data_IF_360372531124
#
_entry.id   IF_360372531124
#
_cell.length_a   1.000
_cell.length_b   1.000
_cell.length_c   1.000
_cell.angle_alpha   90.00
_cell.angle_beta   90.00
_cell.angle_gamma   90.00
#
_symmetry.space_group_name_H-M   'P 1'
#
loop_
_entity.id
_entity.type
_entity.pdbx_description
1 polymer ?
#
# COMPACT_ATOMS: atom_id res chain seq x y z
N UNK A 1 -8.69 17.70 5.02
CA UNK A 1 -8.86 16.52 3.81
C UNK A 1 -10.03 16.86 2.63
N UNK A 2 -11.15 16.66 3.39
CA UNK A 2 -12.34 16.88 2.60
C UNK A 2 -12.24 18.29 2.14
N UNK A 3 -11.32 19.25 2.23
CA UNK A 3 -11.00 20.86 1.37
C UNK A 3 -9.88 20.12 -0.28
N UNK A 4 -8.81 19.52 0.22
CA UNK A 4 -8.38 18.80 -1.01
C UNK A 4 -9.14 18.18 -1.91
N UNK A 5 -10.19 16.99 -1.53
CA UNK A 5 -11.30 15.89 -2.59
C UNK A 5 -11.74 17.07 -3.44
N UNK A 6 -11.93 18.46 -2.56
CA UNK A 6 -13.02 19.29 -3.30
C UNK A 6 -12.56 20.06 -3.79
N UNK A 7 -11.68 20.46 -3.70
CA UNK A 7 -10.56 21.26 -4.28
C UNK A 7 -9.96 20.79 -6.05
N UNK A 8 -9.83 19.16 -5.46
CA UNK A 8 -9.37 18.80 -6.91
C UNK A 8 -10.63 18.71 -7.83
N UNK A 9 -11.74 18.34 -7.32
CA UNK A 9 -12.85 18.17 -8.36
C UNK A 9 -13.36 19.69 -8.77
N UNK A 10 -13.01 20.91 -8.19
CA UNK A 10 -13.02 21.71 -9.03
C UNK A 10 -12.01 22.05 -9.98
N UNK A 11 -11.15 21.18 -10.20
CA UNK A 11 -9.97 21.74 -11.05
C UNK A 11 -8.63 22.65 -10.32
N UNK A 12 -8.99 22.21 -8.90
CA UNK A 12 -7.38 23.23 -8.60
C UNK A 12 -6.21 22.64 -8.98
N UNK A 13 -5.46 23.35 -9.69
CA UNK A 13 -3.66 22.67 -10.32
C UNK A 13 -2.87 22.39 -8.98
N UNK A 14 -2.98 23.56 -8.14
CA UNK A 14 -2.07 23.94 -7.01
C UNK A 14 -1.87 22.65 -5.55
N UNK A 15 -3.85 22.27 -5.85
CA UNK A 15 -4.09 21.43 -4.77
C UNK A 15 -3.24 19.93 -5.21
N UNK A 16 -3.71 19.63 -6.26
CA UNK A 16 -3.28 18.66 -7.38
C UNK A 16 -1.75 18.48 -7.11
N UNK A 17 -0.76 19.34 -7.56
CA UNK A 17 0.55 19.75 -7.34
C UNK A 17 1.16 19.38 -6.26
N UNK A 18 0.22 19.89 -5.11
CA UNK A 18 1.17 19.81 -3.86
C UNK A 18 0.44 17.78 -3.26
N UNK A 19 -0.55 17.42 -3.98
CA UNK A 19 -0.63 16.32 -3.23
C UNK A 19 -0.16 15.31 -4.06
N UNK A 20 0.31 15.48 -5.40
CA UNK A 20 1.79 15.04 -6.01
C UNK A 20 2.90 15.05 -5.22
N UNK A 21 3.53 16.07 -4.90
CA UNK A 21 4.81 16.01 -4.31
C UNK A 21 4.68 15.42 -3.00
N UNK A 22 3.52 15.15 -1.88
CA UNK A 22 3.23 14.97 -1.07
C UNK A 22 3.14 13.06 -0.85
N UNK A 23 3.05 12.46 -2.40
CA UNK A 23 2.12 11.06 -2.08
C UNK A 23 3.21 10.43 -2.77
N UNK A 24 4.09 11.01 -4.35
CA UNK A 24 4.71 10.35 -5.28
C UNK A 24 5.73 9.39 -4.91
N UNK A 25 6.82 10.38 -4.18
CA UNK A 25 7.67 9.49 -3.77
C UNK A 25 7.82 7.96 -3.06
N UNK A 26 6.44 8.55 -1.70
CA UNK A 26 6.18 7.22 -1.05
C UNK A 26 5.34 6.24 -1.59
N UNK A 27 4.47 6.62 -2.99
CA UNK A 27 3.67 5.61 -4.04
C UNK A 27 4.93 4.93 -4.62
N UNK A 28 5.46 6.02 -5.12
CA UNK A 28 7.15 4.92 -6.15
C UNK A 28 7.52 3.79 -5.24
N UNK A 29 7.97 4.14 -4.06
CA UNK A 29 9.42 3.37 -2.99
C UNK A 29 8.14 1.83 -3.09
N UNK A 30 6.46 2.09 -2.47
CA UNK A 30 5.50 1.04 -2.15
C UNK A 30 5.62 0.38 -3.74
N UNK A 31 5.16 0.92 -5.12
CA UNK A 31 5.37 0.12 -6.32
C UNK A 31 6.51 -0.60 -6.15
N UNK A 32 7.65 -0.05 -5.96
CA UNK A 32 9.26 -0.65 -6.25
C UNK A 32 9.23 -1.98 -5.64
N UNK A 33 8.39 -1.93 -3.72
CA UNK A 33 8.74 -2.89 -3.34
C UNK A 33 7.35 -4.10 -3.93
N UNK A 34 6.97 -3.82 -4.07
CA UNK A 34 5.97 -4.48 -5.07
C UNK A 34 6.62 -5.53 -6.41
N UNK A 35 6.81 -4.82 -7.73
CA UNK A 35 7.32 -5.06 -8.95
C UNK A 35 8.43 -5.24 -8.93
N UNK A 36 9.84 -4.61 -8.13
CA UNK A 36 11.29 -4.93 -8.12
C UNK A 36 11.67 -4.33 -9.34
N UNK A 37 11.03 -3.43 -9.87
CA UNK A 37 11.10 -2.45 -11.30
C UNK A 37 10.51 -0.80 -10.50
N UNK A 38 12.01 -0.19 -10.59
CA UNK A 38 11.74 1.58 -10.46
C UNK A 38 11.11 1.90 -11.95
N UNK A 39 11.37 1.78 -13.07
CA UNK A 39 10.77 2.35 -14.42
C UNK A 39 9.30 2.10 -13.97
N UNK A 40 8.76 0.78 -14.18
CA UNK A 40 7.64 0.39 -13.94
C UNK A 40 6.64 0.67 -12.64
N UNK A 41 7.76 0.74 -11.75
CA UNK A 41 6.69 1.32 -10.44
C UNK A 41 6.22 2.87 -10.94
N UNK A 42 7.58 4.26 -11.12
CA UNK A 42 7.31 5.02 -11.86
C UNK A 42 6.27 5.15 -12.54
N UNK A 43 6.06 4.42 -14.03
CA UNK A 43 4.53 4.29 -15.14
C UNK A 43 3.66 4.25 -14.15
N UNK A 44 3.47 3.03 -13.01
CA UNK A 44 2.16 2.91 -12.30
C UNK A 44 1.74 4.20 -11.73
N UNK A 45 2.55 4.71 -11.26
CA UNK A 45 2.12 6.00 -10.00
C UNK A 45 2.28 6.67 -11.10
N UNK A 46 2.57 7.44 -12.21
CA UNK A 46 2.16 8.28 -12.85
C UNK A 46 0.55 7.89 -13.51
N UNK A 47 0.35 6.93 -14.08
CA UNK A 47 -0.73 6.33 -14.39
C UNK A 47 -1.58 6.70 -13.46
N UNK A 48 -1.87 6.65 -12.36
CA UNK A 48 -3.00 6.53 -11.61
C UNK A 48 -2.59 8.15 -10.91
N UNK A 49 -1.88 8.94 -10.88
CA UNK A 49 -2.10 10.57 -11.15
C UNK A 49 -2.75 11.06 -12.34
N UNK A 50 -2.59 10.57 -13.72
CA UNK A 50 -2.97 10.97 -15.15
C UNK A 50 -4.86 10.39 -14.53
N UNK A 51 -4.96 9.30 -13.87
CA UNK A 51 -6.45 8.34 -13.80
C UNK A 51 -7.41 9.61 -12.90
N UNK A 52 -6.17 10.02 -11.78
CA UNK A 52 -7.09 10.72 -10.69
C UNK A 52 -7.49 12.32 -11.05
N UNK A 53 -6.20 12.86 -11.92
CA UNK A 53 -6.51 13.85 -12.39
C UNK A 53 -8.04 13.87 -13.28
N UNK A 54 -7.87 13.01 -14.36
CA UNK A 54 -9.13 12.86 -15.83
C UNK A 54 -10.49 12.47 -14.82
N UNK A 55 -10.16 11.85 -13.70
CA UNK A 55 -11.85 11.75 -13.17
C UNK A 55 -11.71 12.27 -11.80
N UNK A 56 -11.41 13.31 -11.76
CA UNK A 56 -11.47 14.10 -11.00
C UNK A 56 -13.10 14.63 -10.40
N UNK A 57 -13.55 14.76 -11.44
CA UNK A 57 -15.06 15.12 -11.34
C UNK A 57 -15.63 14.22 -10.46
N UNK A 58 -15.91 13.78 -10.58
CA UNK A 58 -16.64 11.93 -10.66
C UNK A 58 -16.01 11.51 -9.21
N UNK A 59 -15.05 11.33 -8.68
CA UNK A 59 -14.17 11.26 -7.70
C UNK A 59 -15.09 10.85 -6.10
N UNK A 60 -15.74 9.63 -5.81
CA UNK A 60 -16.03 9.47 -4.60
C UNK A 60 -15.42 8.65 -3.67
N UNK A 61 -14.72 9.76 -3.02
CA UNK A 61 -13.53 9.12 -2.23
C UNK A 61 -14.32 8.90 -0.38
N UNK A 62 -14.86 7.86 -0.16
CA UNK A 62 -14.95 7.76 1.02
C UNK A 62 -14.07 7.75 2.25
N UNK A 63 -12.34 7.32 1.68
CA UNK A 63 -11.78 7.47 2.73
C UNK A 63 -10.38 8.13 2.62
N UNK A 64 -9.43 8.23 3.32
CA UNK A 64 -8.36 9.82 2.84
C UNK A 64 -8.08 9.31 1.40
N UNK A 65 -7.32 10.28 0.81
CA UNK A 65 -7.22 10.68 -0.48
C UNK A 65 -5.83 9.76 -0.32
N UNK A 66 -4.97 9.39 0.52
CA UNK A 66 -3.50 9.06 0.52
C UNK A 66 -3.92 7.13 0.29
N UNK A 67 -4.77 6.99 1.45
CA UNK A 67 -5.58 5.51 1.51
C UNK A 67 -6.14 4.97 -0.07
N UNK A 68 -7.24 5.88 -0.75
CA UNK A 68 -7.01 5.72 -2.11
C UNK A 68 -6.06 5.92 -2.86
N UNK A 69 -5.20 6.33 -3.12
CA UNK A 69 -4.20 6.37 -3.80
C UNK A 69 -3.13 4.99 -3.79
N UNK A 70 -3.20 4.70 -2.41
CA UNK A 70 -2.36 3.16 -2.36
C UNK A 70 -3.10 2.27 -2.75
N UNK A 71 -4.59 2.07 -2.40
CA UNK A 71 -5.42 1.15 -2.99
C UNK A 71 -5.18 1.03 -4.28
N UNK A 72 -5.26 2.48 -5.36
CA UNK A 72 -5.10 2.06 -6.88
C UNK A 72 -3.69 1.44 -7.38
N UNK A 73 -2.49 2.32 -7.05
CA UNK A 73 -1.32 2.09 -7.08
C UNK A 73 -1.10 -0.08 -6.89
N UNK A 74 -1.45 0.12 -5.19
CA UNK A 74 -1.56 -1.69 -5.54
C UNK A 74 -2.36 -2.54 -6.36
N UNK A 75 -3.28 -2.17 -7.00
CA UNK A 75 -4.17 -3.23 -8.00
C UNK A 75 -3.34 -2.80 -9.44
N UNK A 76 -3.06 -1.85 -9.55
CA UNK A 76 -2.63 -1.75 -10.97
C UNK A 76 -1.45 -2.62 -11.21
N UNK A 77 -0.15 -2.47 -10.14
CA UNK A 77 0.90 -3.61 -9.33
C UNK A 77 0.66 -4.38 -9.54
N UNK A 78 -0.47 -4.85 -9.12
CA UNK A 78 -0.70 -6.70 -9.39
C UNK A 78 -1.33 -7.25 -10.70
N UNK A 79 -2.07 -5.92 -11.17
CA UNK A 79 -2.59 -6.50 -12.68
C UNK A 79 -1.05 -6.09 -13.68
N UNK A 80 0.19 -5.35 -13.37
CA UNK A 80 1.23 -5.70 -14.14
C UNK A 80 1.69 -6.70 -14.33
N UNK A 81 1.86 -7.34 -12.95
CA UNK A 81 2.24 -8.71 -12.57
C UNK A 81 1.66 -9.88 -13.28
N UNK A 82 0.41 -9.82 -13.17
CA UNK A 82 -0.41 -10.89 -13.86
C UNK A 82 -0.21 -10.97 -15.47
N UNK A 83 -0.27 -9.09 -15.96
CA UNK A 83 0.20 -9.52 -17.31
C UNK A 83 1.33 -9.65 -17.71
N UNK A 84 2.55 -9.68 -16.92
CA UNK A 84 3.71 -10.20 -17.36
C UNK A 84 3.71 -11.58 -16.96
N UNK A 85 2.99 -12.35 -16.01
CA UNK A 85 3.03 -14.17 -16.08
C UNK A 85 1.96 -14.53 -17.46
N UNK A 86 1.06 -13.96 -17.52
CA UNK A 86 0.33 -14.27 -18.85
C UNK A 86 1.20 -14.32 -19.90
N UNK A 87 1.63 -13.45 -20.36
CA UNK A 87 2.74 -12.93 -21.36
C UNK A 87 3.67 -14.23 -21.18
N UNK A 88 4.16 -14.66 -20.14
CA UNK A 88 5.48 -15.53 -19.91
C UNK A 88 5.32 -17.23 -20.09
N UNK A 89 3.53 -17.38 -19.67
CA UNK A 89 3.17 -18.76 -20.09
C UNK A 89 2.84 -18.65 -21.39
N UNK A 90 2.38 -17.70 -22.41
CA UNK A 90 2.37 -17.96 -23.70
C UNK A 90 3.88 -17.33 -24.27
N UNK A 91 4.84 -17.43 -23.87
CA UNK A 91 5.89 -17.49 -24.19
C UNK A 91 6.75 -18.68 -23.95
N UNK A 92 6.60 -19.65 -22.99
CA UNK A 92 7.39 -21.14 -21.99
C UNK A 92 7.29 -21.76 -23.24
N UNK A 93 7.14 -21.66 -24.66
CA UNK A 93 7.76 -22.49 -25.19
C UNK A 93 9.04 -22.25 -25.99
N UNK A 94 9.61 -21.69 -25.05
CA UNK A 94 11.18 -21.13 -25.81
C UNK A 94 12.13 -20.78 -24.46
N UNK A 95 12.89 -21.64 -23.38
CA UNK A 95 13.89 -20.81 -22.68
C UNK A 95 13.42 -20.54 -21.59
N UNK A 96 14.27 -21.83 -20.41
CA UNK A 96 14.35 -21.64 -19.44
C UNK A 96 15.61 -21.17 -19.16
N UNK A 97 15.56 -20.36 -17.37
CA UNK A 97 16.66 -19.76 -17.27
C UNK A 97 17.43 -18.39 -17.07
N UNK A 98 16.91 -17.35 -16.28
CA UNK A 98 18.11 -16.44 -15.90
C UNK A 98 17.66 -16.30 -14.27
N UNK A 99 18.78 -16.26 -13.92
CA UNK A 99 18.79 -16.18 -12.38
C UNK A 99 19.10 -14.70 -11.52
N UNK A 100 18.28 -14.79 -10.55
CA UNK A 100 18.15 -13.14 -10.11
C UNK A 100 19.65 -13.02 -9.17
N UNK A 101 20.65 -12.11 -10.04
CA UNK A 101 21.41 -11.78 -9.02
C UNK A 101 21.18 -10.66 -8.30
N UNK A 102 21.67 -10.89 -7.29
CA UNK A 102 21.57 -10.35 -5.46
C UNK A 102 23.08 -9.47 -5.30
N UNK A 103 22.38 -8.24 -4.66
CA UNK A 103 23.49 -7.48 -3.68
C UNK A 103 22.73 -6.85 -2.82
N UNK A 104 22.39 -7.40 -1.89
CA UNK A 104 21.93 -6.33 -0.57
C UNK A 104 21.82 -7.80 0.73
N UNK A 105 23.17 -8.03 1.08
CA UNK A 105 23.43 -8.93 2.07
C UNK A 105 22.91 -8.57 3.69
N UNK A 106 23.06 -7.04 4.00
CA UNK A 106 23.07 -6.69 5.05
C UNK A 106 21.10 -6.26 5.21
N UNK A 107 20.44 -5.39 4.15
CA UNK A 107 19.53 -5.33 4.04
C UNK A 107 18.58 -6.52 3.92
N UNK A 108 18.60 -7.34 3.62
CA UNK A 108 18.17 -8.76 3.75
C UNK A 108 17.85 -9.34 4.78
N UNK A 109 18.92 -9.22 5.74
CA UNK A 109 18.52 -9.76 7.21
C UNK A 109 17.71 -8.91 8.48
N UNK A 110 18.14 -7.71 7.91
CA UNK A 110 17.01 -6.40 8.70
C UNK A 110 15.70 -6.94 8.16
N UNK A 111 15.65 -6.68 7.02
CA UNK A 111 14.07 -7.17 6.44
C UNK A 111 13.49 -8.50 6.99
N UNK A 112 14.55 -9.30 6.91
CA UNK A 112 13.67 -10.92 7.67
C UNK A 112 13.34 -10.39 8.83
N UNK A 113 14.03 -10.05 9.71
CA UNK A 113 13.65 -10.06 11.74
C UNK A 113 12.64 -9.23 11.28
N UNK A 114 12.31 -7.98 10.75
CA UNK A 114 11.40 -7.24 10.83
C UNK A 114 10.09 -7.84 10.60
N UNK A 115 10.00 -8.69 8.93
CA UNK A 115 9.06 -9.48 8.85
C UNK A 115 8.69 -10.19 9.52
N UNK A 116 9.71 -11.04 10.16
CA UNK A 116 9.31 -11.93 11.15
C UNK A 116 8.45 -11.38 12.31
N UNK A 117 8.98 -10.35 12.92
CA UNK A 117 8.40 -9.68 13.91
C UNK A 117 7.11 -8.93 13.80
N UNK A 118 6.72 -8.74 12.17
CA UNK A 118 5.28 -8.45 11.89
C UNK A 118 4.38 -10.00 12.04
N UNK A 119 4.85 -10.58 11.13
CA UNK A 119 4.09 -11.82 11.18
C UNK A 119 3.89 -12.55 12.85
N UNK A 120 4.30 -12.50 13.88
CA UNK A 120 3.74 -12.92 15.13
C UNK A 120 3.35 -11.51 15.79
N UNK A 121 3.36 -10.51 15.59
CA UNK A 121 2.56 -9.57 16.17
C UNK A 121 1.06 -9.30 15.45
N UNK A 122 1.15 -9.91 13.93
CA UNK A 122 -0.52 -10.12 13.65
C UNK A 122 -0.86 -11.57 14.01
N UNK A 123 0.07 -12.47 14.22
CA UNK A 123 -0.64 -13.77 15.17
C UNK A 123 -1.10 -13.69 16.39
N UNK A 124 -0.74 -12.30 16.90
CA UNK A 124 -1.21 -11.94 18.33
C UNK A 124 -2.17 -11.05 18.26
N UNK A 125 -2.81 -10.68 17.09
CA UNK A 125 -4.15 -10.20 16.97
C UNK A 125 -5.57 -10.75 17.20
N UNK A 126 -6.16 -10.47 18.09
CA UNK A 126 -7.77 -11.20 18.42
C UNK A 126 -8.31 -11.20 16.75
N UNK A 127 -8.55 -12.38 16.29
CA UNK A 127 -8.92 -12.93 15.13
C UNK A 127 -10.09 -11.91 14.18
N UNK A 128 -11.08 -11.37 14.99
CA UNK A 128 -11.72 -10.52 14.41
C UNK A 128 -10.97 -9.05 14.19
N UNK A 129 -9.96 -8.77 14.86
CA UNK A 129 -9.17 -6.92 15.02
C UNK A 129 -7.97 -7.86 13.69
N UNK A 130 -7.37 -8.64 13.62
CA UNK A 130 -6.66 -9.78 12.55
C UNK A 130 -7.28 -9.15 11.27
N UNK A 131 -8.46 -10.30 11.36
CA UNK A 131 -9.24 -10.18 9.65
C UNK A 131 -10.00 -9.20 9.04
N UNK A 132 -10.48 -7.84 10.37
CA UNK A 132 -10.42 -6.91 9.39
C UNK A 132 -9.12 -6.39 9.32
N UNK A 133 -8.10 -5.79 9.79
CA UNK A 133 -7.06 -5.53 9.54
C UNK A 133 -6.41 -6.02 7.90
N UNK A 134 -6.12 -7.52 7.87
CA UNK A 134 -6.16 -7.73 6.68
C UNK A 134 -6.50 -7.46 5.91
N UNK A 135 -8.30 -7.11 5.93
CA UNK A 135 -9.19 -6.94 4.98
C UNK A 135 -9.06 -5.70 4.07
N UNK A 136 -8.47 -4.49 5.64
CA UNK A 136 -8.44 -3.23 5.05
C UNK A 136 -6.89 -2.75 4.69
N UNK A 137 -5.88 -3.62 5.13
CA UNK A 137 -4.32 -3.78 4.47
C UNK A 137 -3.57 -4.03 3.41
N UNK A 138 -4.09 -5.59 3.16
CA UNK A 138 -3.54 -6.36 2.17
C UNK A 138 -4.92 -6.51 1.31
N UNK A 139 -6.03 -6.48 1.66
CA UNK A 139 -6.94 -6.79 0.83
C UNK A 139 -7.63 -5.01 -0.03
N UNK A 140 -6.85 -3.95 0.66
CA UNK A 140 -7.40 -2.84 0.19
C UNK A 140 -9.04 -2.29 0.16
N UNK A 141 -9.83 -3.02 1.02
CA UNK A 141 -11.04 -2.68 1.12
C UNK A 141 -11.10 -1.38 1.74
N UNK A 142 -12.30 -0.89 1.77
CA UNK A 142 -12.95 0.51 2.41
C UNK A 142 -13.41 0.01 3.49
N UNK A 143 -13.79 1.13 4.54
CA UNK A 143 -14.39 0.36 5.62
C UNK A 143 -16.13 0.20 5.22
N UNK A 144 -16.96 0.82 4.52
CA UNK A 144 -17.83 0.11 3.70
C UNK A 144 -18.02 -1.32 3.63
N UNK A 145 -17.13 -1.70 2.60
CA UNK A 145 -16.94 -2.77 1.65
C UNK A 145 -16.95 -4.00 2.70
N UNK A 146 -15.27 -3.74 4.00
CA UNK A 146 -15.45 -4.69 5.01
C UNK A 146 -16.76 -4.33 6.25
N UNK A 147 -17.32 -3.45 6.00
CA UNK A 147 -18.95 -3.35 6.89
C UNK A 147 -19.59 -4.69 6.23
N UNK A 148 -19.97 -4.01 4.93
CA UNK A 148 -20.49 -5.03 4.16
C UNK A 148 -20.45 -6.59 4.12
N UNK A 149 -19.02 -6.94 3.80
CA UNK A 149 -18.83 -8.27 3.58
C UNK A 149 -18.77 -9.29 5.01
N UNK A 150 -18.94 -8.53 6.23
CA UNK A 150 -18.53 -8.99 7.39
C UNK A 150 -19.78 -8.88 8.52
N UNK A 151 -21.19 -7.92 7.92
CA UNK A 151 -22.39 -7.82 8.33
C UNK A 151 -21.58 -7.14 9.57
N UNK A 152 -21.14 -6.47 9.84
CA UNK A 152 -20.78 -5.45 10.81
C UNK A 152 -21.37 -3.97 10.49
N UNK A 153 -21.13 -2.83 11.52
CA UNK A 153 -21.47 -1.94 11.16
C UNK A 153 -19.68 -1.01 11.02
N UNK A 154 -19.63 0.01 10.27
CA UNK A 154 -18.59 0.54 9.70
C UNK A 154 -17.53 0.79 11.23
N UNK A 155 -18.50 1.30 12.27
CA UNK A 155 -17.85 1.84 13.32
C UNK A 155 -17.32 0.48 13.83
N UNK A 156 -18.04 -0.45 13.95
CA UNK A 156 -16.95 -1.55 14.45
C UNK A 156 -15.98 -2.36 13.66
N UNK A 157 -15.63 -1.51 12.44
CA UNK A 157 -14.52 -2.08 11.29
C UNK A 157 -13.62 -1.01 12.22
N UNK A 158 -13.89 0.61 12.35
CA UNK A 158 -13.21 1.03 12.91
C UNK A 158 -12.31 1.05 14.40
N UNK A 159 -13.28 0.34 15.32
CA UNK A 159 -12.60 -0.10 16.55
C UNK A 159 -11.71 -1.11 16.46
N UNK A 160 -12.12 -2.34 15.28
CA UNK A 160 -11.19 -3.18 15.14
C UNK A 160 -9.60 -2.64 14.43
N UNK A 161 -9.74 -1.79 13.45
CA UNK A 161 -8.63 -1.30 13.28
C UNK A 161 -8.16 -0.76 14.38
N UNK A 162 -8.66 0.21 14.98
CA UNK A 162 -8.34 0.73 16.03
C UNK A 162 -7.35 0.12 17.17
N UNK A 163 -8.23 -1.01 17.37
CA UNK A 163 -7.77 -2.04 18.24
C UNK A 163 -6.14 -2.81 17.90
N UNK A 164 -6.32 -3.01 16.55
CA UNK A 164 -5.34 -3.56 16.03
C UNK A 164 -4.28 -2.84 15.94
N UNK A 165 -4.70 -1.49 15.90
CA UNK A 165 -2.99 -0.71 15.29
C UNK A 165 -2.58 -0.73 16.65
N UNK A 166 -3.50 -0.17 18.02
CA UNK A 166 -2.65 -0.36 19.59
C UNK A 166 -2.20 -1.40 19.35
N UNK A 167 -2.57 -2.31 19.45
CA UNK A 167 -1.32 -4.01 19.48
C UNK A 167 -0.55 -3.66 18.96
N UNK A 168 -0.54 -3.98 17.66
CA UNK A 168 0.62 -3.67 16.75
C UNK A 168 1.67 -2.50 17.19
N UNK A 169 1.21 -0.80 17.72
CA UNK A 169 2.38 -0.64 18.00
C UNK A 169 2.98 -0.65 19.46
N UNK A 170 2.19 -1.90 20.07
CA UNK A 170 2.99 -2.56 21.58
C UNK A 170 4.13 -3.19 21.41
N UNK A 171 3.87 -4.47 20.22
CA UNK A 171 4.53 -5.00 20.32
C UNK A 171 5.68 -5.07 19.17
N UNK A 172 5.52 -4.19 18.09
CA UNK A 172 6.40 -3.50 17.25
C UNK A 172 6.78 -2.12 17.68
N UNK A 173 7.34 -2.29 19.07
CA UNK A 173 8.31 -0.47 19.68
C UNK A 173 9.06 -0.70 19.99
N UNK A 174 10.06 -1.67 19.92
CA UNK A 174 11.26 -1.64 19.80
C UNK A 174 11.75 -1.79 18.13
N UNK A 175 11.48 -2.36 17.13
CA UNK A 175 11.83 -2.12 15.92
C UNK A 175 11.44 -0.38 15.31
N UNK A 176 10.27 0.20 16.06
CA UNK A 176 10.01 1.27 15.33
C UNK A 176 11.28 2.63 16.32
N UNK A 177 11.61 2.30 17.78
CA UNK A 177 12.41 3.15 18.16
C UNK A 177 13.78 2.57 17.07
N UNK A 178 14.27 1.21 17.13
CA UNK A 178 15.19 1.25 16.02
C UNK A 178 15.19 1.89 14.94
N UNK A 179 14.28 2.01 14.05
CA UNK A 179 13.78 2.81 12.84
C UNK A 179 14.52 4.26 12.96
N UNK A 180 13.56 4.44 14.25
CA UNK A 180 14.24 6.22 14.59
C UNK A 180 15.36 6.41 15.16
N UNK A 181 16.01 5.53 15.55
CA UNK A 181 17.13 5.78 16.12
C UNK A 181 18.33 5.88 14.55
N UNK A 182 18.13 4.72 14.32
CA UNK A 182 19.33 4.68 12.35
C UNK A 182 18.91 6.07 11.77
N UNK A 183 17.54 6.56 12.20
CA UNK A 183 17.05 7.91 11.03
C UNK A 183 17.88 9.21 11.35
N UNK A 184 18.02 8.98 13.03
CA UNK A 184 18.79 10.28 13.25
C UNK A 184 20.08 10.70 13.40
N UNK A 185 20.57 9.38 12.66
CA UNK A 185 22.34 9.06 12.55
C UNK A 185 22.66 9.26 11.12
N UNK A 186 21.38 9.48 10.28
CA UNK A 186 21.99 10.17 8.84
C UNK A 186 21.69 11.67 9.25
#
# INVERSE_FOLDING_TARGET
MLDTIKALREGNHLAFEQLFDDCYDALCRYAYSILKDMSEAEDVVQKTFCKLWDQRETLNIQSSISSYLYRIVHNDCLNTIHQQTSHQEHNLNYLSSVSTDTNSTIEHIESADLQKAIEIALAGLPPQCRRVFEMSRMELLSYAEIAAQLNISTNTVENHISKALKLLRIELKDFLLLCLFLRLLK
#
